data_IF_977372935746
#
_entry.id   IF_977372935746
#
_cell.length_a   1.000
_cell.length_b   1.000
_cell.length_c   1.000
_cell.angle_alpha   90.00
_cell.angle_beta   90.00
_cell.angle_gamma   90.00
#
_symmetry.space_group_name_H-M   'P 1'
#
loop_
_entity.id
_entity.type
_entity.pdbx_description
1 polymer ?
#
# COMPACT_ATOMS: atom_id res chain seq x y z
N UNK A 1 -8.12 -5.22 9.06
CA UNK A 1 -6.85 -6.45 8.76
C UNK A 1 -5.85 -5.66 8.14
N UNK A 2 -6.29 -4.76 6.56
CA UNK A 2 -5.79 -4.34 5.93
C UNK A 2 -4.69 -3.26 6.39
N UNK A 3 -4.24 -3.01 7.79
CA UNK A 3 -3.42 -1.89 8.21
C UNK A 3 -2.21 -2.81 8.91
N UNK A 4 -3.25 -4.04 9.53
CA UNK A 4 -2.05 -5.06 9.98
C UNK A 4 -1.08 -5.65 9.38
N UNK A 5 -1.78 -6.06 8.03
CA UNK A 5 -1.34 -7.08 6.24
C UNK A 5 -0.05 -5.67 5.86
N UNK A 6 -0.42 -4.69 6.04
CA UNK A 6 0.61 -3.62 5.19
C UNK A 6 1.40 -3.58 6.23
N UNK A 7 1.33 -3.70 7.58
CA UNK A 7 2.34 -3.20 8.44
C UNK A 7 3.63 -4.22 8.30
N UNK A 8 3.01 -5.79 8.13
CA UNK A 8 3.50 -7.00 8.26
C UNK A 8 4.36 -7.01 6.78
N UNK A 9 3.51 -6.30 5.99
CA UNK A 9 4.17 -6.62 4.41
C UNK A 9 5.16 -5.81 4.46
N UNK A 10 5.79 -4.18 4.93
CA UNK A 10 6.26 -3.52 5.06
C UNK A 10 7.58 -3.90 5.46
N UNK A 11 7.21 -4.55 6.90
CA UNK A 11 8.68 -5.46 7.83
C UNK A 11 9.13 -6.49 6.88
N UNK A 12 8.51 -7.30 6.20
CA UNK A 12 8.82 -8.54 5.64
C UNK A 12 9.90 -8.07 4.44
N UNK A 13 8.99 -7.14 3.83
CA UNK A 13 10.28 -6.67 2.00
C UNK A 13 11.03 -5.97 2.64
N UNK A 14 11.17 -5.05 3.44
CA UNK A 14 12.72 -4.10 4.11
C UNK A 14 13.56 -5.29 4.77
N UNK A 15 13.01 -6.38 5.56
CA UNK A 15 13.93 -7.21 5.99
C UNK A 15 14.69 -8.34 5.05
N UNK A 16 13.72 -8.32 3.56
CA UNK A 16 14.44 -9.24 3.12
C UNK A 16 14.65 -8.47 1.39
N UNK A 17 14.61 -7.11 1.38
CA UNK A 17 15.39 -6.27 0.37
C UNK A 17 17.01 -5.92 1.00
N UNK A 18 17.57 -5.98 -0.11
CA UNK A 18 19.29 -5.51 -0.37
C UNK A 18 19.03 -3.30 -0.48
N UNK A 19 18.17 -3.12 -0.58
CA UNK A 19 18.00 -1.42 -0.91
C UNK A 19 16.80 -0.71 -0.51
N UNK A 20 15.74 -1.55 0.19
CA UNK A 20 14.79 -0.76 1.25
C UNK A 20 14.68 -1.07 2.77
N UNK A 21 14.94 0.09 3.34
CA UNK A 21 14.27 0.01 5.09
C UNK A 21 13.40 0.71 5.06
N UNK A 22 12.32 -0.22 6.33
CA UNK A 22 11.67 0.17 6.81
C UNK A 22 11.70 2.11 7.14
N UNK A 23 10.73 2.80 7.32
CA UNK A 23 10.55 4.12 8.11
C UNK A 23 10.72 4.09 9.20
N UNK A 24 11.69 4.86 9.76
CA UNK A 24 11.43 4.85 11.26
C UNK A 24 11.21 5.35 11.95
N UNK A 25 10.28 7.04 10.93
CA UNK A 25 9.14 7.96 11.86
C UNK A 25 7.91 8.00 11.80
N UNK A 26 7.97 7.65 13.19
CA UNK A 26 6.32 7.17 13.28
C UNK A 26 5.70 7.95 12.74
N UNK A 27 4.20 7.56 11.70
CA UNK A 27 3.17 7.74 11.10
C UNK A 27 4.22 8.74 9.41
N UNK A 28 5.50 8.03 9.01
CA UNK A 28 6.24 8.33 8.45
C UNK A 28 5.36 7.70 6.84
N UNK A 29 6.50 8.69 5.61
CA UNK A 29 5.82 8.25 4.37
C UNK A 29 7.48 8.51 3.29
N UNK A 30 7.61 7.36 2.78
CA UNK A 30 6.87 6.31 2.52
C UNK A 30 6.76 5.10 3.20
N UNK A 31 6.08 4.19 3.36
CA UNK A 31 6.53 3.02 4.48
C UNK A 31 7.67 2.59 4.05
N UNK A 32 8.54 2.18 3.08
CA UNK A 32 9.64 1.88 2.92
C UNK A 32 10.69 2.86 2.22
N UNK A 33 12.02 3.07 2.61
CA UNK A 33 12.67 4.35 1.90
C UNK A 33 13.68 3.58 1.65
N UNK A 34 14.54 3.99 0.41
CA UNK A 34 15.81 3.12 -0.21
C UNK A 34 16.94 3.70 0.69
N UNK A 35 17.56 2.98 0.79
CA UNK A 35 18.66 2.77 1.80
C UNK A 35 20.07 3.98 1.81
N UNK A 36 20.43 4.77 2.57
CA UNK A 36 21.32 5.81 2.71
C UNK A 36 20.91 7.00 1.88
N UNK A 37 19.70 7.15 1.77
CA UNK A 37 18.69 8.56 1.05
C UNK A 37 18.57 9.37 2.14
N UNK A 38 18.06 8.45 3.04
CA UNK A 38 17.22 9.63 4.44
C UNK A 38 18.02 9.70 5.00
N UNK A 39 18.69 10.35 6.36
CA UNK A 39 19.46 10.21 7.74
C UNK A 39 18.87 9.25 8.77
N UNK A 40 19.09 8.17 8.97
CA UNK A 40 18.74 7.33 10.14
C UNK A 40 17.35 6.63 9.69
N UNK A 41 17.82 5.96 8.02
CA UNK A 41 16.10 5.90 7.80
C UNK A 41 14.48 6.09 8.18
N UNK A 42 14.63 8.00 8.29
CA UNK A 42 13.31 8.36 9.15
C UNK A 42 12.77 10.00 8.23
N UNK A 43 12.21 9.67 8.00
CA UNK A 43 11.39 10.58 7.10
C UNK A 43 10.41 10.84 7.60
N UNK A 44 9.44 12.06 7.84
CA UNK A 44 7.89 12.38 7.69
C UNK A 44 7.30 12.56 6.44
N UNK A 45 7.88 12.93 5.80
CA UNK A 45 7.43 12.83 4.10
C UNK A 45 8.12 12.85 3.12
N UNK A 46 8.86 11.67 2.71
CA UNK A 46 9.75 11.70 1.51
C UNK A 46 9.16 10.89 -0.11
N UNK A 47 10.09 10.94 -1.08
CA UNK A 47 9.78 10.61 -2.19
C UNK A 47 10.58 9.41 -2.63
N UNK A 48 11.56 9.35 -1.80
CA UNK A 48 12.72 8.02 -2.68
C UNK A 48 11.98 6.84 -1.87
N UNK A 49 11.01 5.92 -1.94
CA UNK A 49 10.47 5.19 -1.49
C UNK A 49 9.34 4.47 -1.93
N UNK A 50 8.93 3.17 -1.22
CA UNK A 50 7.77 2.33 -1.71
C UNK A 50 6.77 2.27 -0.51
N UNK A 51 5.47 3.60 -1.36
CA UNK A 51 4.11 3.20 0.28
C UNK A 51 3.33 1.26 -0.26
N UNK A 52 3.64 0.86 0.83
CA UNK A 52 2.52 -0.62 0.78
C UNK A 52 0.88 -0.30 1.32
N UNK A 53 -0.12 -0.95 0.35
CA UNK A 53 -0.84 -1.01 0.66
C UNK A 53 -1.45 -2.41 0.32
N UNK A 54 -2.36 -2.96 0.91
CA UNK A 54 -3.52 -3.63 1.12
C UNK A 54 -4.92 -4.37 0.32
N UNK A 55 -5.34 -4.86 0.02
CA UNK A 55 -6.81 -4.40 -0.26
C UNK A 55 -7.27 -5.84 -0.64
N UNK A 56 -9.21 -6.03 -0.30
CA UNK A 56 -9.39 -6.90 -1.24
C UNK A 56 -10.14 -6.65 -2.58
N UNK A 57 -10.00 -5.45 -2.84
CA UNK A 57 -10.90 -4.96 -4.51
C UNK A 57 -9.78 -5.81 -5.33
N UNK A 58 -10.51 -6.83 -5.71
CA UNK A 58 -10.13 -7.53 -7.10
C UNK A 58 -9.41 -6.13 -7.85
N UNK A 59 -7.93 -6.55 -8.92
CA UNK A 59 -7.52 -5.09 -9.45
C UNK A 59 -6.86 -3.71 -8.47
N UNK A 60 -6.57 -4.07 -7.33
CA UNK A 60 -5.41 -3.32 -6.59
C UNK A 60 -6.20 -2.08 -6.15
N UNK A 61 -7.68 -1.67 -6.32
CA UNK A 61 -8.33 -0.48 -5.74
C UNK A 61 -8.02 -0.28 -4.29
N UNK A 62 -7.13 0.86 -3.90
CA UNK A 62 -7.13 1.23 -2.75
C UNK A 62 -7.02 3.10 -2.65
N UNK A 63 -7.56 3.26 -0.99
CA UNK A 63 -8.03 4.63 -1.12
C UNK A 63 -6.47 5.42 -0.41
N UNK A 64 -6.47 6.52 -0.54
CA UNK A 64 -4.85 7.17 -0.55
C UNK A 64 -5.23 8.71 0.37
N UNK A 65 -4.83 8.79 1.81
CA UNK A 65 -4.70 10.44 2.31
C UNK A 65 -4.00 11.22 1.39
N UNK A 66 -5.16 11.75 -0.38
CA UNK A 66 -4.55 12.40 -0.62
C UNK A 66 -3.49 11.79 -2.03
N UNK A 67 -4.08 12.51 -3.40
CA UNK A 67 -3.18 11.29 -4.46
C UNK A 67 -1.69 12.50 -4.38
N UNK A 68 -0.65 11.27 -4.93
CA UNK A 68 0.86 11.94 -4.48
C UNK A 68 1.51 10.96 -5.15
N UNK A 69 2.27 11.68 -6.00
CA UNK A 69 3.37 11.30 -6.94
C UNK A 69 4.48 10.66 -5.86
N UNK A 70 4.19 8.85 -6.30
CA UNK A 70 5.33 7.88 -5.02
C UNK A 70 5.71 6.89 -5.98
N UNK A 71 6.14 5.75 -5.55
CA UNK A 71 6.54 4.18 -5.79
C UNK A 71 5.24 3.66 -4.58
N UNK A 72 3.63 2.74 -5.98
CA UNK A 72 3.27 2.26 -4.49
C UNK A 72 3.15 0.70 -4.74
N UNK A 73 3.08 -0.41 -3.84
CA UNK A 73 2.87 -1.38 -4.13
C UNK A 73 1.88 -1.97 -3.39
N UNK A 74 0.81 -2.48 -4.13
CA UNK A 74 -0.25 -3.25 -3.46
C UNK A 74 -0.74 -4.22 -3.32
N UNK A 75 -1.15 -5.04 -2.51
CA UNK A 75 -1.50 -6.26 -2.34
C UNK A 75 -2.74 -6.92 -2.29
N UNK A 76 -2.89 -7.87 -3.25
CA UNK A 76 -4.27 -8.08 -2.96
C UNK A 76 -4.71 -9.23 -2.40
N UNK A 77 -5.49 -9.37 -1.62
CA UNK A 77 -5.74 -10.66 -0.52
C UNK A 77 -7.01 -10.85 -0.82
N UNK A 78 -7.59 -12.06 -0.54
CA UNK A 78 -8.87 -13.33 -0.13
C UNK A 78 -8.63 -13.97 0.88
N UNK A 79 -9.88 -13.68 1.51
CA UNK A 79 -10.12 -14.37 2.68
C UNK A 79 -11.22 -15.19 2.88
N UNK A 80 -11.36 -16.65 3.32
CA UNK A 80 -13.12 -17.27 3.47
C UNK A 80 -13.27 -17.28 4.38
N UNK A 81 -14.56 -16.28 4.37
CA UNK A 81 -15.63 -16.01 5.74
C UNK A 81 -16.94 -16.65 4.98
N UNK A 82 -16.87 -17.47 4.48
CA UNK A 82 -18.29 -18.55 4.43
C UNK A 82 -18.66 -20.17 4.19
N UNK A 83 -17.05 -20.61 4.22
CA UNK A 83 -17.02 -22.38 4.31
C UNK A 83 -17.32 -22.28 6.01
N UNK A 84 -17.80 -23.46 6.06
CA UNK A 84 -18.46 -24.13 7.62
C UNK A 84 -18.28 -25.51 7.13
N UNK A 85 -17.75 -26.20 8.40
CA UNK A 85 -17.27 -25.64 9.88
C UNK A 85 -16.33 -24.77 9.51
N UNK A 86 -15.74 -23.69 10.28
CA UNK A 86 -15.17 -22.67 10.13
C UNK A 86 -13.32 -23.39 10.01
N UNK A 87 -13.16 -24.40 10.75
CA UNK A 87 -11.81 -24.89 10.43
C UNK A 87 -11.59 -25.33 9.18
N UNK A 88 -12.75 -25.68 8.50
CA UNK A 88 -12.69 -26.04 7.24
C UNK A 88 -11.87 -24.91 6.02
N UNK A 89 -12.53 -24.07 6.18
CA UNK A 89 -11.86 -22.13 5.51
C UNK A 89 -10.24 -22.68 4.49
N UNK A 90 -10.15 -22.02 3.90
CA UNK A 90 -9.01 -22.04 3.16
C UNK A 90 -8.02 -21.43 3.82
N UNK A 91 -7.07 -21.00 3.56
CA UNK A 91 -6.00 -20.00 4.27
C UNK A 91 -6.29 -18.57 3.38
N UNK A 92 -6.31 -17.55 4.46
CA UNK A 92 -5.59 -16.51 3.53
C UNK A 92 -4.73 -16.38 2.48
N UNK A 93 -5.08 -16.24 1.17
CA UNK A 93 -4.06 -16.09 -0.10
C UNK A 93 -3.81 -14.54 -0.73
N UNK A 94 -2.85 -13.99 -1.26
CA UNK A 94 -2.60 -12.91 -1.94
C UNK A 94 -2.75 -13.60 -3.60
N UNK A 95 -3.55 -12.83 -3.78
CA UNK A 95 -4.31 -13.13 -5.42
C UNK A 95 -3.40 -12.24 -6.26
N UNK A 96 -3.25 -11.08 -6.17
CA UNK A 96 -2.72 -9.91 -6.99
C UNK A 96 -1.68 -9.06 -6.03
N UNK A 97 -0.27 -8.69 -7.42
CA UNK A 97 0.76 -7.71 -6.90
C UNK A 97 0.92 -6.55 -7.59
N UNK A 98 0.38 -5.06 -7.49
CA UNK A 98 0.64 -4.22 -8.63
C UNK A 98 1.78 -3.04 -7.62
N UNK A 99 2.66 -3.10 -8.62
CA UNK A 99 4.14 -2.12 -8.56
C UNK A 99 3.91 -1.29 -9.34
N UNK A 100 4.10 0.41 -9.04
CA UNK A 100 4.08 1.03 -10.34
C UNK A 100 4.20 2.44 -9.26
N UNK A 101 5.46 3.53 -10.41
CA UNK A 101 5.36 4.59 -10.15
C UNK A 101 4.48 5.49 -10.55
N UNK A 102 3.34 6.45 -9.51
CA UNK A 102 2.02 6.53 -10.25
C UNK A 102 1.93 8.11 -10.11
N UNK A 103 1.20 8.90 -11.05
CA UNK A 103 1.22 10.19 -11.04
C UNK A 103 -0.31 10.52 -10.22
N UNK A 104 -0.33 12.02 -10.64
CA UNK A 104 -1.65 12.68 -9.48
C UNK A 104 -2.90 12.29 -10.49
N UNK A 105 -2.77 11.71 -12.22
CA UNK A 105 -3.37 11.53 -13.21
C UNK A 105 -4.04 10.28 -12.87
N UNK A 106 -3.09 9.25 -11.97
CA UNK A 106 -3.75 8.03 -12.06
C UNK A 106 -4.54 7.82 -10.58
N UNK A 107 -4.53 8.66 -10.11
CA UNK A 107 -5.83 8.46 -8.84
C UNK A 107 -7.11 9.17 -9.58
N UNK A 108 -8.13 8.17 -9.14
CA UNK A 108 -9.38 8.83 -9.08
C UNK A 108 -10.15 9.42 -7.95
N UNK A 109 -11.10 10.36 -8.20
CA UNK A 109 -10.98 11.48 -7.25
C UNK A 109 -12.18 11.12 -6.73
N UNK A 110 -13.12 10.26 -5.31
CA UNK A 110 -14.05 10.40 -5.21
C UNK A 110 -14.91 11.29 -4.64
N UNK A 111 -16.14 11.43 -5.03
CA UNK A 111 -16.81 12.32 -4.77
C UNK A 111 -17.63 12.56 -3.19
N UNK A 112 -16.68 13.14 -2.37
CA UNK A 112 -16.86 13.10 -0.98
C UNK A 112 -16.95 14.75 -0.91
N UNK A 113 -18.23 15.03 -0.14
CA UNK A 113 -17.93 16.33 0.29
C UNK A 113 -17.14 17.25 0.86
N UNK A 114 -17.10 18.56 0.91
CA UNK A 114 -16.16 19.26 1.42
C UNK A 114 -15.35 19.06 2.72
N UNK A 115 -15.78 18.13 3.68
CA UNK A 115 -15.45 17.79 5.48
C UNK A 115 -14.86 16.85 5.27
N UNK A 116 -14.53 15.70 4.53
CA UNK A 116 -13.72 14.41 4.12
C UNK A 116 -12.66 14.89 4.17
N UNK A 117 -11.57 14.56 4.67
CA UNK A 117 -10.14 14.35 3.66
C UNK A 117 -9.99 13.63 2.89
N UNK A 118 -9.71 14.67 1.65
CA UNK A 118 -9.55 14.17 -0.21
C UNK A 118 -9.18 12.85 -0.14
N UNK A 119 -10.05 11.63 -0.75
CA UNK A 119 -9.31 10.40 -0.46
C UNK A 119 -9.11 10.24 -2.37
N UNK A 120 -7.89 9.68 -2.81
CA UNK A 120 -7.80 9.63 -4.04
C UNK A 120 -7.85 7.65 -3.92
N UNK A 121 -8.38 7.31 -4.88
CA UNK A 121 -8.58 5.89 -5.30
C UNK A 121 -7.33 5.45 -6.42
N UNK A 122 -6.85 4.39 -6.06
CA UNK A 122 -5.94 3.96 -7.09
C UNK A 122 -6.23 2.79 -7.45
N UNK A 123 -6.13 2.31 -8.55
CA UNK A 123 -6.63 0.58 -9.41
C UNK A 123 -5.59 0.63 -10.55
N UNK A 124 -5.58 -1.01 -10.70
CA UNK A 124 -4.79 -1.57 -11.85
C UNK A 124 -5.11 -0.76 -13.21
N UNK A 125 -6.21 0.16 -13.48
CA UNK A 125 -6.14 1.14 -14.70
C UNK A 125 -5.04 2.49 -14.22
N UNK A 126 -5.33 2.45 -13.09
CA UNK A 126 -4.04 3.73 -12.99
C UNK A 126 -2.53 3.48 -13.53
N UNK A 127 -2.60 2.02 -12.87
CA UNK A 127 -1.50 1.66 -12.62
C UNK A 127 -0.79 0.74 -14.47
N UNK A 128 -2.00 0.29 -15.42
CA UNK A 128 -1.27 0.40 -16.84
C UNK A 128 -0.89 1.16 -17.52
N UNK A 129 -0.77 2.54 -17.45
CA UNK A 129 -0.66 3.32 -18.19
C UNK A 129 0.93 3.39 -18.71
#
# INVERSE_FOLDING_TARGET
MSGLLSDMLSASLAKHSRTLVQNRYFNGHPDLLVQGIYPNDCVKAGVEGVEIKTTRKVGGAVDTHGAREQWMCVFVYDIDKETQPVISRRPMSFTEVYIAKVALGDFRKNPRGELGTRTATLDRRGIAK
#
